data_IF_891618886079
#
_entry.id   IF_891618886079
#
_cell.length_a   1.000
_cell.length_b   1.000
_cell.length_c   1.000
_cell.angle_alpha   90.00
_cell.angle_beta   90.00
_cell.angle_gamma   90.00
#
_symmetry.space_group_name_H-M   'P 1'
#
loop_
_entity.id
_entity.type
_entity.pdbx_description
1 polymer ?
#
# COMPACT_ATOMS: atom_id res chain seq x y z
N UNK A 1 -7.18 27.87 12.91
CA UNK A 1 -7.58 26.76 12.13
C UNK A 1 -6.78 25.55 11.79
N UNK A 2 -6.94 24.92 11.51
CA UNK A 2 -6.36 23.47 11.16
C UNK A 2 -6.02 23.60 9.86
N UNK A 3 -4.27 23.13 9.20
CA UNK A 3 -4.12 23.09 7.74
C UNK A 3 -3.52 21.69 7.69
N UNK A 4 -3.77 21.33 6.73
CA UNK A 4 -2.93 19.66 6.54
C UNK A 4 -2.30 20.18 5.06
N UNK A 5 -1.36 19.48 4.56
CA UNK A 5 -0.32 18.88 3.68
C UNK A 5 -0.51 17.76 3.40
N UNK A 6 -1.11 17.25 2.10
CA UNK A 6 -1.31 16.28 1.32
C UNK A 6 -0.08 15.27 0.67
N UNK A 7 -0.12 14.31 0.48
CA UNK A 7 0.81 13.88 -0.08
C UNK A 7 0.12 12.19 -1.09
N UNK A 8 0.16 12.39 -2.60
CA UNK A 8 -0.17 11.17 -3.83
C UNK A 8 1.09 10.20 -3.73
N UNK A 9 0.64 9.10 -3.59
CA UNK A 9 1.67 8.40 -3.99
C UNK A 9 0.92 6.77 -5.09
N UNK A 10 2.01 6.50 -5.56
CA UNK A 10 1.37 5.19 -6.23
C UNK A 10 2.35 4.22 -5.75
N UNK A 11 2.10 3.18 -4.89
CA UNK A 11 2.76 2.13 -4.08
C UNK A 11 2.24 0.76 -4.99
N UNK A 12 3.39 0.68 -5.18
CA UNK A 12 2.92 -1.19 -5.37
C UNK A 12 3.14 -2.18 -4.55
N UNK A 13 2.34 -3.04 -4.87
CA UNK A 13 2.53 -4.41 -4.00
C UNK A 13 2.97 -5.54 -4.65
N UNK A 14 4.57 -5.69 -4.41
CA UNK A 14 5.53 -6.93 -4.65
C UNK A 14 6.47 -7.10 -3.37
N UNK A 15 6.36 -8.48 -3.37
CA UNK A 15 7.20 -9.25 -2.52
C UNK A 15 8.84 -8.79 -2.99
N UNK A 16 8.77 -8.42 -3.84
CA UNK A 16 10.35 -7.87 -4.30
C UNK A 16 10.88 -6.53 -3.86
N UNK A 17 10.07 -5.60 -3.20
CA UNK A 17 10.49 -4.66 -3.27
C UNK A 17 11.14 -4.83 -1.78
N UNK A 18 11.81 -3.95 -1.25
CA UNK A 18 13.10 -3.83 -0.40
C UNK A 18 12.82 -3.69 0.98
N UNK A 19 12.89 -5.18 1.72
CA UNK A 19 12.79 -5.18 3.69
C UNK A 19 11.44 -5.70 3.61
N UNK A 20 10.42 -6.15 2.43
CA UNK A 20 9.17 -6.76 2.69
C UNK A 20 9.32 -8.19 3.48
N UNK A 21 10.43 -8.87 2.55
CA UNK A 21 10.21 -10.39 2.64
C UNK A 21 11.49 -10.30 4.58
N UNK A 22 11.63 -10.14 5.16
CA UNK A 22 12.45 -9.73 6.21
C UNK A 22 11.01 -9.15 7.57
N UNK A 23 10.34 -8.39 7.02
CA UNK A 23 9.31 -7.64 7.73
C UNK A 23 8.11 -9.09 7.48
N UNK A 24 8.24 -9.71 6.41
CA UNK A 24 7.36 -11.04 6.65
C UNK A 24 7.61 -12.15 7.62
N UNK A 25 9.14 -12.56 8.02
CA UNK A 25 9.01 -13.19 7.98
C UNK A 25 8.95 -12.89 10.51
N UNK A 26 9.47 -11.57 10.46
CA UNK A 26 8.40 -11.24 11.82
C UNK A 26 7.31 -10.80 11.92
N UNK A 27 6.24 -10.47 10.56
CA UNK A 27 4.76 -9.72 11.21
C UNK A 27 4.09 -11.33 10.67
N UNK A 28 4.43 -12.05 10.30
CA UNK A 28 3.64 -13.64 9.78
C UNK A 28 4.75 -14.74 9.87
N UNK A 29 5.67 -15.29 11.17
CA UNK A 29 6.32 -15.82 10.63
C UNK A 29 6.24 -17.78 10.19
N UNK A 30 5.00 -17.90 10.21
CA UNK A 30 4.45 -19.24 9.82
C UNK A 30 3.82 -19.14 8.20
N UNK A 31 3.76 -17.95 7.71
CA UNK A 31 3.31 -17.65 6.66
C UNK A 31 4.25 -18.51 5.62
N UNK A 32 3.51 -19.59 5.03
CA UNK A 32 4.59 -20.20 4.27
C UNK A 32 3.98 -19.66 2.25
N UNK A 33 4.85 -19.31 1.54
CA UNK A 33 4.51 -19.27 0.71
C UNK A 33 3.98 -17.69 0.12
N UNK A 34 3.80 -16.30 0.63
CA UNK A 34 2.50 -15.64 0.70
C UNK A 34 2.66 -15.29 -0.77
N UNK A 35 1.19 -14.70 -1.07
CA UNK A 35 1.07 -14.57 -2.89
C UNK A 35 2.05 -13.27 -2.82
N UNK A 36 2.72 -13.28 -4.65
CA UNK A 36 3.78 -12.09 -4.97
C UNK A 36 3.33 -10.81 -4.54
N UNK A 37 2.12 -10.39 -4.65
CA UNK A 37 1.32 -9.06 -4.75
C UNK A 37 0.28 -8.88 -3.85
N UNK A 38 0.54 -9.99 -2.44
CA UNK A 38 -0.83 -9.30 -1.61
C UNK A 38 -0.05 -7.89 -1.05
N UNK A 39 -1.32 -6.98 -0.74
CA UNK A 39 -1.44 -6.07 0.02
C UNK A 39 -0.33 -5.28 1.38
N UNK A 40 -0.33 -6.34 1.91
CA UNK A 40 0.83 -6.57 3.25
C UNK A 40 1.90 -6.26 3.13
N UNK A 41 2.32 -6.37 1.45
CA UNK A 41 3.97 -5.80 0.96
C UNK A 41 4.05 -4.78 0.39
N UNK A 42 2.75 -3.64 1.25
CA UNK A 42 3.11 -2.35 0.77
C UNK A 42 2.88 -1.86 2.50
N UNK A 43 3.15 -3.09 3.39
CA UNK A 43 3.10 -2.37 4.91
C UNK A 43 4.28 -1.54 5.19
N UNK A 44 5.84 -2.13 4.77
CA UNK A 44 6.56 -1.25 5.28
C UNK A 44 6.90 0.20 4.89
N UNK A 45 6.07 0.14 3.49
CA UNK A 45 6.51 1.70 3.30
C UNK A 45 5.36 2.65 3.80
N UNK A 46 4.16 1.61 4.05
CA UNK A 46 3.03 2.50 4.69
C UNK A 46 3.47 2.95 5.83
N UNK A 47 3.78 1.87 6.82
CA UNK A 47 4.75 1.63 7.89
C UNK A 47 5.40 3.21 8.14
N UNK A 48 6.62 3.38 7.20
CA UNK A 48 7.33 4.34 7.47
C UNK A 48 6.90 6.12 7.02
N UNK A 49 5.91 6.22 6.54
CA UNK A 49 5.28 7.37 5.96
C UNK A 49 4.27 7.28 7.23
N UNK A 50 3.71 6.60 8.15
CA UNK A 50 3.10 6.66 9.20
C UNK A 50 4.07 7.09 10.28
N UNK A 51 5.71 6.70 10.43
CA UNK A 51 6.53 7.36 11.38
C UNK A 51 6.64 9.02 11.04
N UNK A 52 7.06 8.95 9.42
CA UNK A 52 6.85 10.58 8.94
C UNK A 52 5.72 11.38 9.42
N UNK A 53 4.53 10.83 10.05
CA UNK A 53 2.99 11.69 10.42
C UNK A 53 2.11 11.70 9.47
N UNK A 54 2.40 10.82 8.16
CA UNK A 54 1.40 10.58 7.01
C UNK A 54 0.31 9.77 7.88
N UNK A 55 -0.80 10.05 7.42
CA UNK A 55 -2.28 9.30 7.60
C UNK A 55 -3.11 8.70 6.47
N UNK A 56 -3.16 7.55 6.04
CA UNK A 56 -3.75 7.38 4.57
C UNK A 56 -5.03 7.88 4.90
N UNK A 57 -5.57 8.26 3.68
CA UNK A 57 -6.60 8.72 3.83
C UNK A 57 -7.69 7.79 2.65
N UNK A 58 -7.19 7.31 1.38
CA UNK A 58 -7.33 6.66 0.84
C UNK A 58 -6.83 5.70 -0.78
N UNK A 59 -7.53 4.39 0.02
CA UNK A 59 -6.85 3.16 -1.52
C UNK A 59 -7.66 2.91 -2.01
N UNK A 60 -7.89 2.86 -3.56
CA UNK A 60 -8.61 2.80 -4.51
C UNK A 60 -9.66 1.11 -4.28
N UNK A 61 -10.80 1.50 -4.58
CA UNK A 61 -11.63 0.36 -4.46
C UNK A 61 -11.25 -0.83 -5.46
N UNK A 62 -11.43 -2.24 -5.48
CA UNK A 62 -11.10 -2.94 -6.15
C UNK A 62 -12.12 -4.02 -6.64
N UNK A 63 -12.45 -4.52 -7.84
CA UNK A 63 -13.44 -5.51 -8.35
C UNK A 63 -13.49 -6.76 -7.97
N UNK A 64 -12.05 -7.38 -7.85
CA UNK A 64 -11.87 -8.40 -7.59
C UNK A 64 -10.30 -8.95 -7.04
N UNK A 65 -9.88 -9.79 -5.99
CA UNK A 65 -8.84 -10.27 -6.19
C UNK A 65 -8.34 -11.04 -6.79
N UNK A 66 -6.79 -10.98 -7.60
CA UNK A 66 -6.74 -12.29 -8.36
C UNK A 66 -5.64 -13.41 -7.80
N UNK A 67 -5.41 -14.85 -8.18
CA UNK A 67 -4.58 -15.65 -7.50
C UNK A 67 -3.02 -15.05 -7.03
N UNK A 68 -2.52 -13.96 -7.48
CA UNK A 68 -0.99 -13.76 -6.95
C UNK A 68 -1.40 -12.37 -5.89
N UNK A 69 -2.58 -12.07 -5.45
CA UNK A 69 -3.12 -11.55 -4.40
C UNK A 69 -2.99 -10.07 -5.23
N UNK A 70 -2.80 -9.78 -6.21
CA UNK A 70 -2.86 -8.73 -7.82
C UNK A 70 -4.34 -8.35 -7.37
N UNK A 71 -4.70 -7.62 -7.84
CA UNK A 71 -6.14 -6.59 -7.91
C UNK A 71 -6.84 -6.12 -9.07
N UNK A 72 -8.13 -6.27 -9.44
CA UNK A 72 -8.87 -6.43 -10.79
C UNK A 72 -9.61 -4.98 -10.67
N UNK A 73 -8.24 -3.82 -11.35
CA UNK A 73 -9.47 -2.09 -11.38
C UNK A 73 -10.30 -2.31 -13.06
N UNK A 74 -11.55 -1.77 -12.51
CA UNK A 74 -12.57 -2.04 -12.97
C UNK A 74 -12.37 -0.95 -14.23
N UNK A 75 -12.32 -1.18 -15.30
CA UNK A 75 -12.72 -1.09 -16.78
C UNK A 75 -13.52 -1.56 -17.72
N UNK A 76 -13.52 -1.03 -19.13
CA UNK A 76 -13.92 -1.84 -20.03
C UNK A 76 -13.97 -3.31 -20.23
N UNK A 77 -12.28 -3.63 -20.09
CA UNK A 77 -12.09 -4.95 -20.60
C UNK A 77 -11.39 -5.39 -18.94
N UNK A 78 -11.54 -4.33 -17.67
CA UNK A 78 -10.81 -4.86 -17.12
C UNK A 78 -9.22 -4.95 -16.72
N UNK A 79 -8.45 -5.24 -15.92
CA UNK A 79 -6.76 -5.42 -16.09
C UNK A 79 -6.48 -5.16 -14.50
N UNK A 80 -5.63 -6.60 -14.39
CA UNK A 80 -4.72 -7.14 -13.33
C UNK A 80 -3.77 -6.06 -13.24
N UNK A 81 -3.92 -5.60 -11.49
CA UNK A 81 -2.70 -4.52 -11.45
C UNK A 81 -2.36 -5.22 -9.98
N UNK A 82 -1.31 -4.56 -9.47
CA UNK A 82 -0.64 -4.33 -8.14
C UNK A 82 -0.01 -3.00 -7.69
N UNK A 83 -0.44 -1.94 -8.49
CA UNK A 83 -0.05 -0.61 -8.41
C UNK A 83 -1.56 0.03 -7.93
N UNK A 84 -1.25 0.64 -6.53
CA UNK A 84 -2.46 1.02 -5.81
C UNK A 84 -2.12 3.15 -6.03
N UNK A 85 -2.96 3.50 -6.40
CA UNK A 85 -3.18 4.93 -5.63
C UNK A 85 -3.18 5.73 -4.70
N UNK A 86 -2.49 5.99 -3.54
CA UNK A 86 -2.45 6.34 -2.43
C UNK A 86 -2.50 7.86 -2.04
N UNK A 87 -3.31 8.56 -1.39
CA UNK A 87 -3.48 9.58 -0.76
C UNK A 87 -3.42 9.59 0.49
N UNK A 88 -2.51 10.31 1.56
CA UNK A 88 -2.48 10.69 2.44
C UNK A 88 -2.39 12.36 3.14
N UNK A 89 -2.73 12.41 4.24
CA UNK A 89 -2.35 13.53 5.22
C UNK A 89 -1.91 14.12 5.63
N UNK A 90 -0.94 14.83 6.47
CA UNK A 90 -0.73 15.23 7.56
C UNK A 90 -0.86 16.67 8.05
N UNK A 91 -0.95 16.95 9.55
CA UNK A 91 -0.56 18.53 10.05
C UNK A 91 0.23 18.82 9.26
N UNK A 92 -0.25 20.45 9.13
CA UNK A 92 1.11 21.65 8.47
C UNK A 92 1.36 21.97 9.61
N UNK A 93 3.05 22.16 10.02
CA UNK A 93 3.21 23.19 10.69
C UNK A 93 2.47 24.61 10.27
N UNK A 94 2.26 25.48 12.11
CA UNK A 94 1.85 26.68 11.66
C UNK A 94 3.25 27.21 11.85
N UNK A 95 3.57 27.87 10.05
CA UNK A 95 4.74 29.26 10.14
C UNK A 95 4.76 30.19 10.83
#
# INVERSE_FOLDING_TARGET
>A
MERWEYLTKFIKADVKNPGVTDFFKSYRPNWKNPPPYTPETMMPELDNLGDQGWELIHMEPVAKVGGKGDVMVNGSDGYWSNTYFCVLKRRKPAI
#
